data_IF_388884723725
#
_entry.id   IF_388884723725
#
_cell.length_a   1.000
_cell.length_b   1.000
_cell.length_c   1.000
_cell.angle_alpha   90.00
_cell.angle_beta   90.00
_cell.angle_gamma   90.00
#
_symmetry.space_group_name_H-M   'P 1'
#
loop_
_entity.id
_entity.type
_entity.pdbx_description
1 polymer ?
#
# COMPACT_ATOMS: atom_id res chain seq x y z
N UNK A 1 46.20 9.46 30.04
CA UNK A 1 45.47 10.58 30.92
C UNK A 1 44.81 11.52 29.08
N UNK A 2 45.11 10.97 27.71
CA UNK A 2 44.48 11.35 26.82
C UNK A 2 43.27 10.52 25.80
N UNK A 3 42.97 9.32 26.74
CA UNK A 3 41.95 8.59 25.72
C UNK A 3 40.99 9.06 26.47
N UNK A 4 40.66 9.17 27.66
CA UNK A 4 39.46 9.47 28.98
C UNK A 4 38.95 10.73 27.90
N UNK A 5 40.05 11.81 28.00
CA UNK A 5 39.10 13.19 27.34
C UNK A 5 38.61 13.24 25.96
N UNK A 6 39.20 11.85 25.20
CA UNK A 6 38.83 11.64 23.48
C UNK A 6 37.39 11.15 24.13
N UNK A 7 37.43 10.09 24.88
CA UNK A 7 36.00 9.39 25.02
C UNK A 7 34.82 10.47 25.31
N UNK A 8 35.01 10.76 26.52
CA UNK A 8 34.36 12.39 26.62
C UNK A 8 33.74 13.38 25.53
N UNK A 9 34.80 13.61 24.64
CA UNK A 9 34.19 14.43 23.73
C UNK A 9 33.45 13.46 22.69
N UNK A 10 33.22 12.42 22.89
CA UNK A 10 32.82 11.75 21.92
C UNK A 10 31.42 11.56 22.13
N UNK A 11 31.45 11.06 23.72
CA UNK A 11 30.22 11.18 24.36
C UNK A 11 29.34 11.98 24.34
N UNK A 12 29.97 13.59 24.60
CA UNK A 12 29.15 14.88 24.27
C UNK A 12 28.78 14.96 22.88
N UNK A 13 29.24 14.83 22.50
CA UNK A 13 29.18 15.09 20.80
C UNK A 13 28.11 14.17 20.39
N UNK A 14 28.13 13.02 20.83
CA UNK A 14 26.67 11.78 20.54
C UNK A 14 25.40 12.63 21.24
N UNK A 15 25.70 12.93 22.17
CA UNK A 15 24.49 13.35 23.15
C UNK A 15 23.81 14.52 22.56
N UNK A 16 24.77 15.39 21.89
CA UNK A 16 24.17 16.65 21.33
C UNK A 16 23.44 16.34 20.22
N UNK A 17 24.08 15.56 18.85
CA UNK A 17 23.52 15.11 17.64
C UNK A 17 22.40 14.27 18.20
N UNK A 18 22.28 13.20 18.81
CA UNK A 18 20.72 12.57 19.08
C UNK A 18 19.52 13.65 19.69
N UNK A 19 20.15 15.21 20.86
CA UNK A 19 19.09 15.95 21.37
C UNK A 19 18.55 16.99 20.00
N UNK A 20 18.92 17.15 19.37
CA UNK A 20 19.03 17.79 17.77
C UNK A 20 18.60 17.37 16.63
N UNK A 21 18.74 15.83 16.59
CA UNK A 21 18.90 15.18 15.53
C UNK A 21 17.08 15.59 15.10
N UNK A 22 16.40 15.21 15.44
CA UNK A 22 14.38 15.59 15.39
C UNK A 22 14.58 17.31 14.78
N UNK A 23 15.20 18.00 15.31
CA UNK A 23 15.15 19.14 14.61
C UNK A 23 16.08 19.52 13.41
N UNK A 24 17.18 18.70 13.43
CA UNK A 24 17.42 18.89 12.06
C UNK A 24 17.13 17.99 11.11
N UNK A 25 16.64 17.29 11.24
CA UNK A 25 15.94 16.31 10.53
C UNK A 25 14.65 17.49 10.00
N UNK A 26 14.01 17.91 10.33
CA UNK A 26 12.92 19.14 10.30
C UNK A 26 13.34 20.30 8.84
N UNK A 27 14.64 20.39 9.53
CA UNK A 27 15.40 21.61 8.34
C UNK A 27 16.24 21.21 7.70
N UNK A 28 16.44 19.71 7.31
CA UNK A 28 16.94 19.07 6.38
C UNK A 28 15.85 18.61 5.01
N UNK A 29 14.70 19.16 5.68
CA UNK A 29 12.89 19.05 4.56
C UNK A 29 12.68 20.94 4.33
N UNK A 30 13.50 22.02 4.90
CA UNK A 30 13.31 23.63 4.72
C UNK A 30 13.29 23.56 3.20
N UNK A 31 12.13 24.71 3.05
CA UNK A 31 12.45 25.64 1.66
C UNK A 31 13.02 26.40 0.93
N UNK A 32 14.43 26.41 2.08
CA UNK A 32 15.00 27.28 1.93
C UNK A 32 16.49 26.52 1.84
N UNK A 33 17.42 26.70 0.42
CA UNK A 33 18.26 25.48 -0.10
C UNK A 33 19.31 25.82 1.03
N UNK A 34 19.84 26.49 1.28
CA UNK A 34 20.99 26.75 1.89
C UNK A 34 21.00 26.07 3.50
N UNK A 35 19.81 26.35 4.38
CA UNK A 35 19.15 25.28 5.41
C UNK A 35 19.43 23.84 5.20
N UNK A 36 18.37 23.81 4.29
CA UNK A 36 18.14 22.45 3.83
C UNK A 36 19.98 21.12 3.70
N UNK A 37 20.46 22.20 3.06
CA UNK A 37 22.01 21.64 2.61
C UNK A 37 22.85 21.07 3.60
N UNK A 38 22.71 22.36 4.75
CA UNK A 38 23.56 22.50 5.59
C UNK A 38 22.65 21.00 6.87
N UNK A 39 21.55 21.51 7.20
CA UNK A 39 20.88 20.06 7.57
C UNK A 39 21.42 18.64 6.99
N UNK A 40 21.31 18.35 5.74
CA UNK A 40 21.62 17.51 5.07
C UNK A 40 23.23 16.77 5.27
N UNK A 41 23.81 18.04 5.34
CA UNK A 41 25.63 17.85 5.65
C UNK A 41 25.36 17.21 6.88
N UNK A 42 24.75 18.10 8.05
CA UNK A 42 24.94 17.62 9.05
C UNK A 42 24.42 16.31 9.46
N UNK A 43 23.36 15.61 8.91
CA UNK A 43 22.77 13.67 8.76
C UNK A 43 24.01 13.49 8.15
N UNK A 44 24.70 13.53 7.26
CA UNK A 44 25.42 13.19 6.14
C UNK A 44 26.78 12.15 7.45
N UNK A 45 27.21 13.37 8.09
CA UNK A 45 28.49 13.62 9.18
C UNK A 45 28.20 12.15 10.26
N UNK A 46 26.76 12.90 10.80
CA UNK A 46 25.93 11.90 11.80
C UNK A 46 26.10 10.80 11.82
N UNK A 47 25.50 10.19 9.68
CA UNK A 47 25.65 8.72 9.42
C UNK A 47 26.64 8.36 9.61
N UNK A 48 27.97 8.75 8.92
CA UNK A 48 29.17 8.32 8.58
C UNK A 48 29.85 7.83 9.94
N UNK A 49 29.75 9.01 11.04
CA UNK A 49 30.31 8.66 12.21
C UNK A 49 29.16 7.85 13.10
N UNK A 50 28.31 7.29 12.87
CA UNK A 50 28.03 6.53 13.64
C UNK A 50 27.11 6.56 15.04
N UNK A 51 26.45 8.23 15.20
CA UNK A 51 26.11 8.60 16.11
C UNK A 51 24.96 8.80 16.31
N UNK A 52 24.05 8.40 15.35
CA UNK A 52 22.50 7.85 15.96
C UNK A 52 22.34 6.60 15.36
N UNK A 53 21.07 5.99 15.95
CA UNK A 53 20.36 4.93 15.74
C UNK A 53 20.02 5.20 13.97
N UNK A 54 20.42 4.18 12.86
CA UNK A 54 20.03 4.20 11.22
C UNK A 54 18.16 4.70 10.88
N UNK A 55 17.62 4.10 11.82
CA UNK A 55 16.38 4.41 11.73
C UNK A 55 15.64 5.72 11.96
N UNK A 56 16.27 6.59 12.79
CA UNK A 56 16.05 8.30 12.67
C UNK A 56 15.75 9.19 11.93
N UNK A 57 16.98 8.47 10.84
CA UNK A 57 17.41 9.24 10.08
C UNK A 57 16.75 8.70 8.36
N UNK A 58 16.30 7.29 8.43
CA UNK A 58 16.06 6.58 7.14
C UNK A 58 14.20 7.57 6.73
N UNK A 59 13.71 7.80 7.10
CA UNK A 59 12.54 8.57 6.87
C UNK A 59 12.89 10.02 6.22
N UNK A 60 13.63 10.93 6.62
CA UNK A 60 14.13 12.19 5.92
C UNK A 60 15.18 11.72 4.63
N UNK A 61 15.70 10.23 4.65
CA UNK A 61 16.60 10.33 3.54
C UNK A 61 15.99 9.78 2.48
N UNK A 62 14.95 9.12 2.89
CA UNK A 62 13.90 8.21 1.98
C UNK A 62 12.85 9.52 0.85
N UNK A 63 12.49 10.39 1.88
CA UNK A 63 11.88 11.67 1.65
C UNK A 63 12.75 12.17 0.71
N UNK A 64 13.71 12.62 0.80
CA UNK A 64 14.74 13.61 0.29
C UNK A 64 15.34 12.88 -1.00
N UNK A 65 15.12 11.56 -1.17
CA UNK A 65 15.20 10.99 -2.29
C UNK A 65 14.59 11.15 -3.80
N UNK A 66 13.39 12.02 -3.13
CA UNK A 66 12.45 12.51 -4.10
C UNK A 66 12.52 14.20 -4.19
N UNK A 67 13.60 14.66 -3.57
CA UNK A 67 13.56 16.16 -3.81
C UNK A 67 13.74 16.34 -4.99
N UNK A 68 13.73 18.24 -5.74
CA UNK A 68 13.69 18.41 -6.83
C UNK A 68 14.89 18.95 -7.24
N UNK A 69 15.76 19.28 -5.93
CA UNK A 69 17.29 19.14 -6.29
C UNK A 69 18.52 17.95 -6.33
N UNK A 70 18.52 17.39 -7.65
CA UNK A 70 19.33 16.41 -7.44
C UNK A 70 20.78 15.81 -6.97
N UNK A 71 21.03 17.68 -6.89
CA UNK A 71 22.38 17.23 -5.74
C UNK A 71 21.98 16.82 -4.06
N UNK A 72 20.90 16.88 -3.62
CA UNK A 72 20.65 16.60 -2.68
C UNK A 72 19.90 14.87 -3.08
N UNK A 73 19.24 14.77 -3.58
CA UNK A 73 18.67 13.29 -4.06
C UNK A 73 19.37 12.63 -3.91
N UNK A 74 20.77 12.92 -5.01
CA UNK A 74 22.11 11.69 -4.64
C UNK A 74 22.69 11.72 -3.70
N UNK A 75 23.38 13.28 -3.04
CA UNK A 75 23.54 12.62 -1.21
C UNK A 75 22.94 11.81 -0.72
N UNK A 76 21.59 11.85 -0.43
CA UNK A 76 20.98 11.33 0.05
C UNK A 76 20.71 9.56 -0.31
N UNK A 77 20.59 9.40 -1.46
CA UNK A 77 20.33 8.10 -1.95
C UNK A 77 21.97 7.34 -1.74
N UNK A 78 23.01 8.29 -1.75
CA UNK A 78 24.37 7.78 -0.85
C UNK A 78 24.25 6.73 0.18
N UNK A 79 23.50 8.09 0.95
CA UNK A 79 24.11 7.78 2.60
C UNK A 79 22.72 6.69 2.74
N UNK A 80 21.66 6.69 2.46
CA UNK A 80 20.93 5.24 2.33
C UNK A 80 21.69 3.86 1.70
N UNK A 81 22.21 4.08 1.15
CA UNK A 81 23.01 3.16 0.43
C UNK A 81 24.05 2.95 1.21
N UNK A 82 24.72 3.71 1.77
CA UNK A 82 25.83 3.42 2.81
C UNK A 82 25.40 2.55 4.27
N UNK A 83 23.75 3.29 4.44
CA UNK A 83 23.01 2.48 5.49
C UNK A 83 22.73 0.77 5.31
N UNK A 84 22.60 1.13 4.08
CA UNK A 84 21.32 -0.46 3.79
C UNK A 84 23.04 -1.45 3.94
N UNK A 85 24.23 -1.08 3.27
CA UNK A 85 25.29 -1.70 2.98
C UNK A 85 25.82 -2.43 4.07
N UNK A 86 26.32 -1.18 5.63
CA UNK A 86 26.41 -1.51 6.99
C UNK A 86 24.98 -1.89 7.53
N UNK A 87 23.90 -2.05 7.40
CA UNK A 87 22.85 -1.97 8.63
C UNK A 87 21.59 -2.58 8.06
N UNK A 88 21.39 -3.34 6.92
CA UNK A 88 20.54 -3.50 5.99
C UNK A 88 19.22 -4.11 6.43
N UNK A 89 19.55 -5.51 7.66
CA UNK A 89 18.54 -5.66 8.08
C UNK A 89 17.89 -4.94 9.10
N UNK A 90 18.88 -4.02 9.78
CA UNK A 90 18.24 -2.80 10.93
C UNK A 90 17.14 -2.03 10.11
N UNK A 91 17.72 -1.14 8.77
CA UNK A 91 17.09 -0.50 8.07
C UNK A 91 15.43 -0.82 7.29
N UNK A 92 15.83 -1.60 7.03
CA UNK A 92 14.90 -2.97 6.23
C UNK A 92 13.64 -3.41 7.41
N UNK A 93 13.45 -3.04 8.34
CA UNK A 93 12.10 -3.51 9.80
C UNK A 93 11.00 -2.98 9.33
N UNK A 94 10.42 -1.50 9.60
CA UNK A 94 9.67 -0.56 9.55
C UNK A 94 9.26 0.03 8.12
N UNK A 95 9.22 -0.46 7.10
CA UNK A 95 8.64 -0.15 5.89
C UNK A 95 7.51 0.92 5.81
N UNK A 96 6.54 0.45 6.91
CA UNK A 96 5.18 1.18 6.88
C UNK A 96 5.18 2.85 7.52
N UNK A 97 5.67 2.49 8.72
CA UNK A 97 5.89 3.07 9.88
C UNK A 97 6.90 4.79 9.16
N UNK A 98 8.09 3.84 8.58
CA UNK A 98 8.92 4.72 7.61
C UNK A 98 8.27 5.26 6.77
N UNK A 99 7.47 5.04 6.09
CA UNK A 99 6.35 5.11 4.88
C UNK A 99 5.45 6.46 5.50
N UNK A 100 4.73 6.48 6.08
CA UNK A 100 4.01 7.37 7.00
C UNK A 100 4.99 8.62 7.19
N UNK A 101 5.91 8.35 8.00
CA UNK A 101 6.85 9.48 8.00
C UNK A 101 7.14 10.59 6.88
N UNK A 102 7.62 9.64 5.80
CA UNK A 102 8.08 10.09 4.19
C UNK A 102 6.75 11.02 3.84
N UNK A 103 5.53 10.60 3.40
CA UNK A 103 4.50 10.88 3.78
C UNK A 103 4.27 12.40 4.42
N UNK A 104 4.42 12.54 5.84
CA UNK A 104 4.61 13.53 6.70
C UNK A 104 5.27 14.44 6.30
N UNK A 105 6.20 14.43 5.25
CA UNK A 105 7.60 15.27 5.17
C UNK A 105 7.42 15.63 3.88
N UNK A 106 6.81 14.70 2.52
CA UNK A 106 6.19 15.34 1.31
C UNK A 106 5.01 16.72 1.35
N UNK A 107 3.89 16.02 2.53
CA UNK A 107 2.78 16.96 2.47
C UNK A 107 3.27 18.18 3.58
N UNK A 108 4.39 18.13 4.15
CA UNK A 108 4.84 19.47 5.01
C UNK A 108 5.63 20.35 3.53
N UNK A 109 6.71 20.03 2.74
CA UNK A 109 6.70 20.13 1.87
C UNK A 109 5.76 21.30 0.45
N UNK A 110 4.46 20.06 0.34
CA UNK A 110 4.08 20.07 -0.58
C UNK A 110 2.93 22.04 -0.15
N UNK A 111 3.69 22.39 1.10
CA UNK A 111 2.81 23.64 1.38
C UNK A 111 1.00 23.54 1.38
N UNK A 112 0.47 23.58 0.18
CA UNK A 112 -0.77 24.36 0.09
C UNK A 112 -1.99 22.85 -0.47
N UNK A 113 -1.74 21.83 -0.93
CA UNK A 113 -2.21 20.96 -0.75
C UNK A 113 -2.26 20.32 0.03
N UNK A 114 -3.36 19.62 -0.03
CA UNK A 114 -3.59 18.43 1.71
C UNK A 114 -2.88 16.92 1.17
N UNK A 115 -3.13 16.69 -0.39
CA UNK A 115 -2.51 15.59 -1.48
C UNK A 115 -1.31 16.17 -1.63
N UNK A 116 -0.37 15.36 -1.04
CA UNK A 116 0.72 15.09 -2.17
C UNK A 116 0.77 13.93 -2.93
N UNK A 117 1.26 13.87 -4.10
CA UNK A 117 1.26 12.96 -4.78
C UNK A 117 2.49 12.01 -4.61
N UNK A 118 2.14 10.60 -4.62
CA UNK A 118 3.13 9.29 -5.00
C UNK A 118 4.13 9.22 -5.78
N UNK A 119 4.13 10.09 -6.66
CA UNK A 119 5.34 9.95 -7.81
C UNK A 119 5.62 11.18 -7.87
N UNK A 120 7.23 11.50 -8.60
CA UNK A 120 7.74 12.67 -8.94
C UNK A 120 7.18 12.89 -10.64
N UNK A 121 6.71 14.79 -10.86
CA UNK A 121 6.30 14.53 -12.61
C UNK A 121 7.59 14.53 -13.45
N UNK A 122 7.75 14.29 -14.45
CA UNK A 122 8.63 15.25 -15.27
C UNK A 122 10.34 14.44 -15.01
N UNK A 123 10.69 13.07 -15.11
CA UNK A 123 10.00 11.72 -15.79
C UNK A 123 9.02 11.49 -14.58
N UNK A 124 8.04 11.19 -14.79
CA UNK A 124 7.18 10.12 -14.12
C UNK A 124 8.02 9.44 -13.36
N UNK A 125 7.97 9.40 -12.21
CA UNK A 125 9.09 8.40 -11.15
C UNK A 125 8.00 8.07 -9.85
N UNK A 126 7.65 7.28 -9.12
CA UNK A 126 7.63 6.29 -8.01
C UNK A 126 8.27 7.36 -6.84
N UNK A 127 7.69 8.26 -5.95
CA UNK A 127 8.57 8.38 -4.78
C UNK A 127 9.65 6.79 -3.97
N UNK A 128 8.75 6.13 -4.00
CA UNK A 128 9.70 4.33 -3.69
C UNK A 128 10.90 3.82 -4.07
N UNK A 129 10.48 4.69 -5.70
CA UNK A 129 11.42 3.94 -6.46
C UNK A 129 13.42 3.61 -6.11
N UNK A 130 13.80 4.81 -5.46
CA UNK A 130 15.05 5.14 -4.97
C UNK A 130 15.35 3.33 -3.73
N UNK A 131 14.11 3.67 -3.00
CA UNK A 131 14.48 2.54 -1.85
C UNK A 131 13.82 1.16 -2.34
N UNK A 132 13.06 1.33 -2.92
CA UNK A 132 12.61 0.12 -3.80
C UNK A 132 13.98 -0.69 -4.19
N UNK A 133 15.14 0.33 -5.12
CA UNK A 133 16.45 -0.43 -6.08
C UNK A 133 16.89 -0.75 -4.97
N UNK A 134 17.08 -0.38 -3.68
CA UNK A 134 17.74 -0.98 -2.61
C UNK A 134 17.37 -2.43 -2.18
N UNK A 135 16.33 -2.23 -2.17
CA UNK A 135 15.71 -3.72 -1.56
C UNK A 135 15.59 -4.59 -2.58
N UNK A 136 16.01 -3.97 -3.93
CA UNK A 136 15.24 -5.41 -4.89
C UNK A 136 16.67 -6.30 -5.31
N UNK A 137 17.73 -5.90 -4.38
CA UNK A 137 18.57 -7.44 -4.42
C UNK A 137 18.19 -8.49 -3.82
N UNK A 138 17.32 -8.53 -2.23
CA UNK A 138 16.82 -9.19 -1.91
C UNK A 138 15.29 -9.83 -1.78
N UNK A 139 15.29 -11.08 -2.41
CA UNK A 139 13.51 -11.40 -2.57
C UNK A 139 12.94 -11.37 -1.52
N UNK A 140 13.65 -11.77 -0.01
CA UNK A 140 12.81 -11.73 0.84
C UNK A 140 12.54 -10.07 1.65
N UNK A 141 13.45 -9.06 0.75
CA UNK A 141 13.19 -8.02 1.63
C UNK A 141 12.12 -7.07 0.40
N UNK A 142 12.10 -7.43 -0.98
CA UNK A 142 11.03 -7.05 -1.62
C UNK A 142 9.79 -7.47 -1.57
N UNK A 143 9.47 -8.88 -0.68
CA UNK A 143 8.60 -9.30 -1.16
C UNK A 143 8.03 -8.88 0.56
N UNK A 144 8.41 -8.69 1.44
CA UNK A 144 8.68 -7.93 2.50
C UNK A 144 7.89 -6.63 2.90
N UNK A 145 8.66 -5.77 2.12
CA UNK A 145 8.36 -4.34 1.42
C UNK A 145 7.39 -4.09 1.38
N UNK A 146 6.94 -5.10 -0.16
CA UNK A 146 5.63 -4.75 -0.63
C UNK A 146 4.34 -5.10 0.39
N UNK A 147 4.21 -6.69 1.02
CA UNK A 147 3.18 -6.89 1.86
C UNK A 147 3.27 -5.90 2.95
N UNK A 148 4.33 -5.19 3.63
CA UNK A 148 4.04 -4.66 4.69
C UNK A 148 3.31 -3.04 4.11
N UNK A 149 4.04 -2.06 2.98
CA UNK A 149 2.88 -1.28 2.90
C UNK A 149 1.68 -1.80 2.25
N UNK A 150 1.46 -2.67 2.12
CA UNK A 150 -0.26 -3.09 1.59
C UNK A 150 -0.97 -3.47 2.97
N UNK A 151 -0.21 -3.78 4.19
CA UNK A 151 -0.80 -3.97 5.22
C UNK A 151 -1.80 -2.54 5.90
N UNK A 152 -1.30 -1.62 5.53
CA UNK A 152 -2.07 -0.21 5.47
C UNK A 152 -3.63 -0.05 4.93
N UNK A 153 -4.01 -0.73 4.02
CA UNK A 153 -5.06 -0.77 3.31
C UNK A 153 -5.82 -1.73 4.43
N UNK A 154 -5.76 -2.55 5.09
CA UNK A 154 -6.01 -3.67 6.04
C UNK A 154 -6.99 -2.64 7.18
N UNK A 155 -7.76 -2.17 6.92
CA UNK A 155 -8.60 -1.18 8.00
C UNK A 155 -9.81 -2.17 8.64
N UNK A 156 -9.94 -1.80 9.63
CA UNK A 156 -11.10 -2.34 10.58
C UNK A 156 -11.99 -1.22 10.82
N UNK A 157 -13.31 -1.20 10.04
CA UNK A 157 -14.81 0.05 10.16
C UNK A 157 -14.80 0.30 11.55
N UNK A 158 -14.83 -0.86 12.68
CA UNK A 158 -15.16 -0.44 13.85
C UNK A 158 -14.44 0.15 15.13
N UNK A 159 -12.76 -0.78 14.47
CA UNK A 159 -11.95 -0.33 15.88
C UNK A 159 -10.98 0.51 15.04
N UNK A 160 -10.86 1.10 13.78
CA UNK A 160 -9.93 2.33 13.28
C UNK A 160 -10.63 3.52 13.39
N UNK A 161 -9.79 4.70 13.89
CA UNK A 161 -10.28 5.75 13.03
C UNK A 161 -9.66 6.45 11.96
N UNK A 162 -10.80 6.19 11.21
CA UNK A 162 -10.22 6.67 9.30
C UNK A 162 -10.34 8.34 9.28
N UNK A 163 -9.52 9.23 9.64
CA UNK A 163 -9.73 10.37 9.35
C UNK A 163 -9.24 10.72 7.82
N UNK A 164 -9.00 12.18 7.59
CA UNK A 164 -8.61 12.97 5.94
C UNK A 164 -7.81 12.66 5.97
N UNK A 165 -6.33 12.30 7.29
CA UNK A 165 -4.98 12.32 6.80
C UNK A 165 -4.80 10.96 6.62
N UNK A 166 -5.52 9.61 7.01
CA UNK A 166 -5.24 8.32 6.63
C UNK A 166 -5.88 8.50 4.96
N UNK A 167 -7.36 8.94 4.24
CA UNK A 167 -7.23 9.17 3.13
C UNK A 167 -6.22 9.64 2.01
N UNK A 168 -5.60 10.39 2.69
CA UNK A 168 -4.64 10.86 1.92
C UNK A 168 -3.56 10.63 1.74
N UNK A 169 -2.70 9.49 2.98
CA UNK A 169 -1.97 8.40 2.60
C UNK A 169 -2.05 7.59 1.85
N UNK A 170 -3.34 6.84 2.22
CA UNK A 170 -3.75 6.05 1.23
C UNK A 170 -3.67 5.98 -0.03
N UNK A 171 -3.99 7.25 -0.62
CA UNK A 171 -4.30 7.84 -1.96
C UNK A 171 -2.37 8.15 -2.43
N UNK A 172 -2.09 8.50 -1.51
CA UNK A 172 -0.45 8.38 -2.05
C UNK A 172 0.34 7.31 -2.11
N UNK A 173 0.00 6.79 -0.97
CA UNK A 173 0.80 4.89 -0.91
C UNK A 173 0.10 4.58 -2.45
N UNK A 174 -1.05 4.46 -3.01
CA UNK A 174 -1.43 3.80 -4.14
C UNK A 174 -1.36 4.14 -5.22
N UNK A 175 -0.81 5.77 -5.58
CA UNK A 175 -0.02 6.58 -5.85
C UNK A 175 1.40 6.01 -6.36
N UNK A 176 2.31 5.80 -5.43
CA UNK A 176 3.39 5.63 -5.45
C UNK A 176 3.65 3.51 -5.57
N UNK A 177 2.53 2.56 -4.88
CA UNK A 177 2.71 1.57 -5.82
C UNK A 177 2.55 1.31 -6.84
N UNK A 178 1.54 1.83 -7.35
CA UNK A 178 1.29 2.05 -8.92
C UNK A 178 2.18 2.19 -9.80
N UNK A 179 3.06 3.71 -9.35
CA UNK A 179 3.60 3.74 -10.21
C UNK A 179 5.01 3.46 -9.88
N UNK A 180 5.43 2.41 -9.31
CA UNK A 180 6.77 1.74 -9.18
C UNK A 180 7.18 0.23 -9.73
N UNK A 181 7.93 0.58 -10.53
CA UNK A 181 8.38 -0.42 -12.06
C UNK A 181 8.98 -1.70 -10.79
N UNK A 182 7.96 -2.81 -10.62
CA UNK A 182 8.07 -4.16 -10.25
C UNK A 182 8.64 -5.03 -10.92
N UNK A 183 9.82 -5.45 -10.85
CA UNK A 183 11.03 -6.62 -11.86
C UNK A 183 10.52 -7.66 -11.99
N UNK A 184 9.48 -8.41 -11.44
CA UNK A 184 9.17 -9.63 -11.69
C UNK A 184 7.21 -9.94 -11.41
N UNK A 185 7.02 -11.04 -11.85
CA UNK A 185 5.61 -11.69 -12.36
C UNK A 185 5.23 -12.08 -10.81
N UNK A 186 5.73 -12.33 -10.03
CA UNK A 186 5.88 -12.94 -8.61
C UNK A 186 5.34 -11.37 -7.66
N UNK A 187 5.89 -10.47 -7.77
CA UNK A 187 5.97 -9.09 -6.99
C UNK A 187 4.85 -8.68 -7.52
N UNK A 188 4.35 -8.73 -8.87
CA UNK A 188 2.91 -8.16 -8.95
C UNK A 188 2.00 -9.21 -8.04
N UNK A 189 2.29 -10.56 -8.73
CA UNK A 189 1.04 -11.37 -7.95
C UNK A 189 1.07 -11.04 -6.40
N UNK A 190 2.14 -11.02 -5.31
CA UNK A 190 1.90 -11.06 -4.13
C UNK A 190 1.37 -10.02 -3.61
N UNK A 191 1.50 -8.45 -4.55
CA UNK A 191 1.24 -7.75 -4.02
C UNK A 191 -0.49 -7.13 -4.81
N UNK A 192 -0.88 -7.91 -5.63
CA UNK A 192 -2.39 -7.98 -5.62
C UNK A 192 -3.01 -9.18 -4.70
N UNK A 193 -2.53 -9.96 -4.71
CA UNK A 193 -3.17 -11.10 -3.78
C UNK A 193 -3.03 -10.51 -2.57
N UNK A 194 -1.94 -9.81 -1.61
CA UNK A 194 -2.09 -9.19 -0.16
C UNK A 194 -2.70 -7.75 -0.25
N UNK A 195 -3.31 -7.52 -1.80
CA UNK A 195 -4.86 -6.69 -1.54
C UNK A 195 -5.77 -7.13 -1.52
N UNK A 196 -6.23 -7.77 -2.33
CA UNK A 196 -7.35 -9.05 -2.19
C UNK A 196 -7.39 -9.36 -0.98
N UNK A 197 -6.63 -10.10 -0.11
CA UNK A 197 -6.68 -10.46 1.46
C UNK A 197 -7.01 -9.11 1.72
N UNK A 198 -6.34 -8.36 1.66
CA UNK A 198 -6.34 -6.66 3.00
C UNK A 198 -8.22 -6.37 2.63
N UNK A 199 -8.70 -6.32 1.52
CA UNK A 199 -9.51 -5.63 1.33
C UNK A 199 -10.95 -6.65 1.38
N UNK A 200 -10.82 -7.55 0.92
CA UNK A 200 -12.25 -8.82 0.87
C UNK A 200 -13.03 -8.54 2.53
N UNK A 201 -12.68 -9.15 3.61
CA UNK A 201 -13.06 -9.38 4.43
C UNK A 201 -13.59 -8.12 5.07
N UNK A 202 -12.77 -6.61 4.86
CA UNK A 202 -12.50 -4.84 5.31
C UNK A 202 -14.30 -4.48 4.59
N UNK A 203 -13.89 -4.50 3.35
CA UNK A 203 -15.11 -4.39 2.18
C UNK A 203 -16.37 -4.36 2.40
N UNK A 204 -16.87 -5.82 3.25
CA UNK A 204 -18.20 -6.23 3.15
C UNK A 204 -18.73 -5.54 4.39
N UNK A 205 -17.34 -6.13 5.63
CA UNK A 205 -17.53 -5.22 6.89
C UNK A 205 -18.35 -3.98 6.51
N UNK A 206 -17.23 -3.01 6.22
CA UNK A 206 -17.62 -2.01 5.64
C UNK A 206 -19.07 -1.14 5.33
N UNK A 207 -19.52 -2.12 4.31
CA UNK A 207 -20.74 -2.37 3.36
C UNK A 207 -22.14 -2.78 4.10
N UNK A 208 -21.68 -3.49 5.54
CA UNK A 208 -22.40 -4.05 6.37
C UNK A 208 -23.24 -2.64 7.17
N UNK A 209 -21.72 -1.99 8.07
CA UNK A 209 -22.17 -0.51 8.67
C UNK A 209 -23.00 0.67 8.08
N UNK A 210 -22.17 0.70 6.19
CA UNK A 210 -23.59 1.32 5.55
C UNK A 210 -24.51 1.29 5.22
N UNK A 211 -25.20 -0.44 5.20
CA UNK A 211 -26.04 -0.79 4.76
C UNK A 211 -27.93 -0.64 5.97
N UNK A 212 -26.99 -0.41 7.19
CA UNK A 212 -28.03 -0.01 8.20
C UNK A 212 -28.21 1.71 8.33
N UNK A 213 -29.52 1.95 8.02
CA UNK A 213 -29.61 3.49 7.41
C UNK A 213 -29.04 5.01 8.14
N UNK A 214 -28.14 5.06 6.99
CA UNK A 214 -27.07 5.72 7.75
C UNK A 214 -27.71 7.73 7.70
N UNK A 215 -28.46 7.83 6.87
CA UNK A 215 -29.36 8.95 6.78
C UNK A 215 -29.97 9.22 7.96
N UNK A 216 -30.79 8.06 8.14
CA UNK A 216 -31.54 8.16 9.69
C UNK A 216 -30.75 8.44 11.00
N UNK A 217 -29.60 7.64 11.30
CA UNK A 217 -28.69 8.52 12.11
C UNK A 217 -28.01 9.67 12.10
N UNK A 218 -27.65 10.09 10.66
CA UNK A 218 -27.01 11.48 10.75
C UNK A 218 -27.76 12.49 10.68
N UNK A 219 -29.51 12.12 10.48
CA UNK A 219 -30.13 13.01 10.28
C UNK A 219 -31.10 13.36 11.81
N UNK A 220 -31.13 12.12 12.52
CA UNK A 220 -31.24 12.50 13.62
C UNK A 220 -30.07 12.67 14.68
N UNK A 221 -28.47 12.69 14.45
CA UNK A 221 -28.15 13.37 15.27
C UNK A 221 -27.97 14.60 14.96
N UNK A 222 -28.04 15.22 13.62
CA UNK A 222 -28.10 16.72 13.06
C UNK A 222 -29.44 17.80 13.80
N UNK A 223 -30.27 16.53 14.11
CA UNK A 223 -31.63 17.26 14.91
C UNK A 223 -31.56 17.52 16.46
N UNK A 224 -30.35 16.69 17.10
CA UNK A 224 -30.25 16.94 18.41
C UNK A 224 -29.13 17.80 18.75
N UNK A 225 -28.08 18.55 17.93
CA UNK A 225 -27.21 19.42 17.86
C UNK A 225 -27.64 20.86 18.09
N UNK A 226 -28.74 21.13 18.81
CA UNK A 226 -29.63 21.73 19.20
C UNK A 226 -29.82 22.02 20.87
N UNK A 227 -29.56 20.72 21.55
CA UNK A 227 -29.81 20.38 22.89
C UNK A 227 -29.44 19.23 23.35
N UNK A 228 -28.13 19.26 24.04
CA UNK A 228 -27.97 18.25 25.07
C UNK A 228 -26.36 17.66 24.97
N UNK A 229 -25.38 17.63 25.31
CA UNK A 229 -24.27 16.84 25.95
C UNK A 229 -24.62 15.25 26.21
N UNK A 230 -24.40 14.23 25.03
CA UNK A 230 -24.35 12.85 25.18
C UNK A 230 -23.48 12.13 24.38
N UNK A 231 -22.75 11.27 24.59
CA UNK A 231 -21.90 9.58 24.17
C UNK A 231 -21.47 10.26 22.84
N UNK A 232 -20.18 10.86 22.94
CA UNK A 232 -19.48 10.63 21.30
C UNK A 232 -19.27 9.40 20.42
N UNK A 233 -19.40 8.53 20.62
CA UNK A 233 -19.15 7.02 20.54
C UNK A 233 -19.56 6.47 19.00
N UNK A 234 -20.85 6.95 19.40
CA UNK A 234 -22.24 6.53 17.52
C UNK A 234 -21.97 6.95 16.71
N UNK A 235 -21.45 8.48 16.59
CA UNK A 235 -21.24 9.71 15.94
C UNK A 235 -19.58 9.61 15.14
N UNK A 236 -18.69 8.57 15.11
CA UNK A 236 -17.16 8.29 15.50
C UNK A 236 -17.28 7.18 14.86
N UNK A 237 -18.26 6.13 14.51
CA UNK A 237 -18.74 4.82 13.52
C UNK A 237 -19.13 4.99 12.68
N UNK A 238 -20.20 6.12 12.34
CA UNK A 238 -20.52 5.86 10.77
C UNK A 238 -19.21 7.30 10.08
N UNK A 239 -18.96 8.10 10.65
CA UNK A 239 -17.76 8.92 9.97
C UNK A 239 -16.49 8.10 9.49
N UNK A 240 -16.63 7.05 10.29
CA UNK A 240 -15.32 6.17 10.24
C UNK A 240 -15.84 5.18 9.39
N UNK A 241 -16.44 4.68 9.07
CA UNK A 241 -17.75 3.93 7.98
C UNK A 241 -17.68 4.53 6.35
N UNK A 242 -18.10 6.15 6.50
CA UNK A 242 -17.87 6.77 5.33
C UNK A 242 -16.46 6.69 4.67
N UNK A 243 -15.62 7.22 5.46
CA UNK A 243 -14.03 7.63 5.55
C UNK A 243 -13.40 5.86 4.90
N UNK A 244 -13.75 4.95 5.63
CA UNK A 244 -13.27 3.39 5.17
C UNK A 244 -13.71 2.76 4.05
N UNK A 245 -15.01 3.15 3.53
CA UNK A 245 -15.49 3.33 1.96
C UNK A 245 -14.32 3.73 0.74
N UNK A 246 -13.99 5.34 1.53
CA UNK A 246 -13.19 5.91 0.24
C UNK A 246 -11.86 5.34 0.40
N UNK A 247 -11.40 4.57 1.66
CA UNK A 247 -10.00 3.94 1.63
C UNK A 247 -9.93 2.98 0.76
N UNK A 248 -11.17 1.95 0.49
CA UNK A 248 -11.26 0.83 0.33
C UNK A 248 -11.62 0.64 -0.96
N UNK A 249 -12.57 1.98 -1.62
CA UNK A 249 -12.38 2.24 -2.69
C UNK A 249 -11.08 2.89 -3.42
N UNK A 250 -10.62 3.32 -2.92
CA UNK A 250 -8.57 3.49 -3.50
C UNK A 250 -7.84 2.41 -3.97
N UNK A 251 -7.95 1.64 -2.62
CA UNK A 251 -7.82 0.29 -2.81
C UNK A 251 -8.19 -1.11 -3.99
N UNK A 252 -9.53 -0.81 -4.32
CA UNK A 252 -10.51 -1.48 -5.36
C UNK A 252 -9.30 -0.56 -6.50
N UNK A 253 -9.62 0.56 -6.78
CA UNK A 253 -9.26 1.18 -7.71
C UNK A 253 -7.32 1.03 -8.35
N UNK A 254 -6.93 0.75 -7.19
CA UNK A 254 -4.66 0.33 -7.49
C UNK A 254 -5.42 -0.82 -7.86
N UNK A 255 -5.76 -2.04 -7.30
CA UNK A 255 -6.22 -3.56 -7.93
C UNK A 255 -6.64 -3.44 -9.37
N UNK A 256 -7.43 -2.88 -9.12
CA UNK A 256 -7.69 -3.37 -10.99
C UNK A 256 -6.76 -3.04 -12.20
N UNK A 257 -6.42 -1.67 -11.45
CA UNK A 257 -5.37 -1.38 -12.58
C UNK A 257 -4.15 -1.54 -12.70
N UNK A 258 -3.65 -2.18 -11.50
CA UNK A 258 -2.28 -3.04 -11.49
C UNK A 258 -2.69 -4.71 -11.58
N UNK A 259 -3.60 -5.06 -11.94
CA UNK A 259 -4.02 -6.05 -13.08
C UNK A 259 -3.93 -6.04 -14.41
N UNK A 260 -4.70 -4.64 -14.74
CA UNK A 260 -4.79 -4.26 -16.40
C UNK A 260 -3.25 -4.05 -16.46
N UNK A 261 -2.16 -3.35 -16.10
CA UNK A 261 -1.18 -3.25 -15.87
C UNK A 261 -0.13 -3.88 -16.00
N UNK A 262 -0.02 -5.01 -15.88
CA UNK A 262 0.67 -6.59 -15.36
C UNK A 262 0.30 -7.53 -16.34
N UNK A 263 -1.56 -7.62 -16.75
CA UNK A 263 -2.17 -8.76 -17.37
C UNK A 263 -2.56 -9.75 -16.60
N UNK A 264 -3.13 -9.30 -15.39
CA UNK A 264 -2.29 -10.54 -14.81
C UNK A 264 -4.15 -11.16 -14.19
N UNK A 265 -4.83 -12.13 -14.71
CA UNK A 265 -6.28 -12.27 -14.91
C UNK A 265 -6.23 -13.01 -12.93
N UNK A 266 -7.66 -13.31 -12.97
CA UNK A 266 -8.16 -13.93 -11.17
C UNK A 266 -7.81 -15.53 -11.27
N UNK A 267 -8.30 -15.99 -12.48
CA UNK A 267 -7.32 -17.46 -12.75
C UNK A 267 -6.07 -17.80 -12.31
N UNK A 268 -5.09 -16.83 -12.58
CA UNK A 268 -3.86 -16.66 -12.84
C UNK A 268 -3.06 -16.47 -10.70
N UNK A 269 -4.31 -15.89 -10.48
CA UNK A 269 -4.20 -15.57 -8.81
C UNK A 269 -4.66 -16.67 -7.92
N UNK A 270 -5.65 -17.60 -8.57
CA UNK A 270 -5.94 -18.80 -8.11
C UNK A 270 -5.28 -19.46 -7.48
N UNK A 271 -4.26 -20.10 -8.99
CA UNK A 271 -3.12 -20.88 -8.95
C UNK A 271 -1.79 -20.18 -8.26
N UNK A 272 -1.96 -19.31 -7.70
CA UNK A 272 -0.57 -18.65 -7.02
C UNK A 272 -0.70 -18.88 -5.93
N UNK A 273 0.08 -19.61 -5.51
CA UNK A 273 0.99 -20.10 -3.68
C UNK A 273 1.61 -19.31 -3.25
N UNK A 274 1.24 -18.28 -3.12
CA UNK A 274 2.01 -17.43 -1.98
C UNK A 274 3.09 -17.84 -0.97
N UNK A 275 4.41 -18.41 -1.87
CA UNK A 275 5.05 -18.52 -0.41
C UNK A 275 5.83 -19.73 -0.13
N UNK A 276 5.46 -21.02 -0.61
CA UNK A 276 5.05 -22.57 -1.02
C UNK A 276 6.85 -22.63 -1.14
N UNK A 277 8.46 -22.34 -0.40
CA UNK A 277 9.52 -23.05 -0.69
C UNK A 277 9.71 -24.49 -1.27
N UNK A 278 8.95 -25.45 -0.81
CA UNK A 278 8.90 -26.57 -1.48
C UNK A 278 7.71 -26.75 -2.13
N UNK A 279 7.00 -25.87 -3.30
CA UNK A 279 6.33 -26.35 -4.14
C UNK A 279 6.68 -26.53 -5.63
N UNK A 280 6.08 -27.37 -6.09
CA UNK A 280 6.74 -27.55 -7.74
C UNK A 280 6.66 -26.65 -8.68
N UNK A 281 6.60 -25.18 -8.28
CA UNK A 281 6.97 -24.12 -8.95
C UNK A 281 8.53 -23.66 -9.68
N UNK A 282 8.93 -24.21 -10.66
CA UNK A 282 9.81 -23.64 -11.37
C UNK A 282 10.60 -22.54 -10.81
N UNK A 283 11.99 -22.21 -10.47
CA UNK A 283 12.97 -21.37 -10.24
C UNK A 283 12.27 -20.18 -11.55
N UNK A 284 12.33 -20.73 -12.81
CA UNK A 284 12.24 -20.22 -13.75
C UNK A 284 10.29 -19.03 -13.92
N UNK A 285 9.45 -19.29 -13.23
CA UNK A 285 8.62 -18.87 -12.82
C UNK A 285 8.50 -17.45 -11.84
N UNK A 286 9.27 -18.01 -10.76
CA UNK A 286 9.61 -16.83 -9.86
C UNK A 286 10.09 -15.77 -10.28
N UNK A 287 11.41 -15.98 -11.01
CA UNK A 287 12.64 -14.91 -11.58
C UNK A 287 12.39 -14.55 -12.86
N UNK A 288 10.75 -14.56 -13.44
CA UNK A 288 10.08 -14.04 -14.74
C UNK A 288 9.91 -12.85 -14.94
N UNK A 289 10.90 -11.92 -15.60
CA UNK A 289 11.13 -10.65 -15.48
C UNK A 289 9.56 -10.24 -16.08
N UNK A 290 8.69 -9.29 -15.54
CA UNK A 290 8.12 -8.58 -16.33
C UNK A 290 7.75 -6.81 -16.70
N UNK A 291 6.88 -6.85 -17.80
CA UNK A 291 6.94 -5.32 -18.12
C UNK A 291 5.78 -5.13 -18.18
N UNK A 292 5.20 -3.90 -17.73
CA UNK A 292 3.71 -3.35 -17.89
C UNK A 292 3.39 -3.18 -19.34
N UNK A 293 2.17 -3.06 -19.82
CA UNK A 293 1.44 -3.01 -21.07
C UNK A 293 1.47 -1.30 -20.94
N UNK A 294 1.09 -0.34 -19.98
CA UNK A 294 0.57 0.86 -20.20
C UNK A 294 1.54 1.85 -19.40
N UNK A 295 1.95 2.82 -19.93
CA UNK A 295 3.00 3.71 -19.62
C UNK A 295 2.75 4.32 -18.05
N UNK A 296 4.11 4.59 -17.25
CA UNK A 296 4.08 5.28 -15.67
C UNK A 296 3.13 6.65 -15.77
N UNK A 297 3.13 7.52 -16.94
CA UNK A 297 2.27 8.67 -16.80
C UNK A 297 0.96 8.68 -17.07
N UNK A 298 0.84 7.76 -17.98
CA UNK A 298 -0.40 7.31 -18.64
C UNK A 298 -1.10 6.53 -17.58
N UNK A 299 -0.76 5.62 -16.67
CA UNK A 299 -1.29 4.72 -15.69
C UNK A 299 -1.22 5.69 -14.45
N UNK A 300 -0.81 6.69 -13.86
CA UNK A 300 -1.24 7.76 -12.82
C UNK A 300 -1.86 8.75 -13.62
N UNK A 301 -2.42 9.32 -14.87
CA UNK A 301 -3.54 10.00 -14.96
C UNK A 301 -5.29 9.20 -15.15
N UNK A 302 -4.62 7.36 -15.89
CA UNK A 302 -5.91 6.78 -15.57
C UNK A 302 -6.32 6.56 -14.26
N UNK A 303 -5.35 6.50 -12.77
CA UNK A 303 -5.67 6.68 -11.79
C UNK A 303 -6.28 7.36 -11.10
N UNK A 304 -6.40 8.87 -11.75
CA UNK A 304 -6.93 10.02 -11.36
C UNK A 304 -8.63 10.01 -11.55
N UNK A 305 -8.34 9.57 -13.33
CA UNK A 305 -10.12 9.77 -13.73
C UNK A 305 -10.90 8.29 -13.12
N UNK A 306 -10.30 7.27 -12.27
CA UNK A 306 -11.04 6.17 -12.08
C UNK A 306 -11.44 6.34 -10.87
N UNK A 307 -10.62 7.01 -9.64
CA UNK A 307 -10.88 7.80 -8.94
C UNK A 307 -12.20 8.64 -8.66
N UNK A 308 -11.94 9.56 -9.45
CA UNK A 308 -13.21 10.74 -9.70
C UNK A 308 -14.24 10.13 -10.03
N UNK A 309 -14.62 8.70 -11.25
CA UNK A 309 -15.59 8.36 -11.03
C UNK A 309 -15.88 6.94 -9.95
N UNK A 310 -14.86 6.41 -9.79
CA UNK A 310 -15.41 5.04 -8.49
C UNK A 310 -15.40 5.32 -7.21
N UNK A 311 -14.70 6.69 -6.81
CA UNK A 311 -14.52 6.86 -5.46
C UNK A 311 -15.25 8.69 -5.34
N UNK A 312 -16.56 8.86 -5.44
CA UNK A 312 -16.95 10.32 -5.46
C UNK A 312 -16.42 11.06 -4.16
N UNK A 313 -16.83 10.26 -2.90
CA UNK A 313 -16.38 10.95 -1.43
C UNK A 313 -14.73 11.80 -1.60
N UNK A 314 -13.70 11.42 -2.43
CA UNK A 314 -12.82 11.67 -2.42
C UNK A 314 -12.32 13.02 -2.72
N UNK A 315 -13.52 13.95 -3.44
CA UNK A 315 -13.07 15.42 -3.76
C UNK A 315 -14.29 16.09 -2.97
N UNK A 316 -14.67 15.56 -2.48
CA UNK A 316 -16.03 16.06 -1.92
C UNK A 316 -16.41 15.65 -0.37
N UNK A 317 -15.92 16.98 -0.14
CA UNK A 317 -16.60 16.81 1.62
C UNK A 317 -17.82 16.59 1.89
N UNK A 318 -17.97 15.11 2.21
CA UNK A 318 -18.87 14.78 2.97
C UNK A 318 -19.81 15.34 3.76
N UNK A 319 -20.11 16.09 3.57
CA UNK A 319 -21.33 16.78 4.45
C UNK A 319 -22.44 17.09 4.18
N UNK A 320 -22.82 16.78 2.91
CA UNK A 320 -23.81 16.63 2.40
C UNK A 320 -24.83 15.32 2.19
N UNK A 321 -25.53 15.11 2.47
CA UNK A 321 -26.97 13.62 2.83
C UNK A 321 -27.06 13.11 1.23
N UNK A 322 -26.48 13.89 -0.30
CA UNK A 322 -26.56 12.95 -1.05
C UNK A 322 -25.43 12.57 -1.36
N UNK A 323 -24.64 13.12 -1.18
CA UNK A 323 -22.54 13.10 -1.52
C UNK A 323 -22.41 11.54 -0.56
N UNK A 324 -22.97 11.60 0.25
CA UNK A 324 -22.69 10.11 1.58
C UNK A 324 -23.55 9.36 0.82
N UNK A 325 -24.72 9.38 0.32
CA UNK A 325 -25.75 8.37 -0.44
C UNK A 325 -25.15 8.39 -1.46
N UNK A 326 -24.33 8.74 -2.76
CA UNK A 326 -23.94 8.86 -3.90
C UNK A 326 -22.32 7.63 -3.23
N UNK A 327 -21.83 8.15 -2.27
CA UNK A 327 -20.06 7.47 -2.31
C UNK A 327 -20.79 5.69 -1.66
N UNK A 328 -22.12 5.70 -0.71
CA UNK A 328 -22.24 4.43 -0.34
C UNK A 328 -22.64 3.95 -1.42
N UNK A 329 -23.50 4.09 -2.55
CA UNK A 329 -23.83 3.72 -3.93
C UNK A 329 -22.89 2.87 -4.67
N UNK A 330 -21.97 3.60 -4.75
CA UNK A 330 -20.53 3.59 -5.28
C UNK A 330 -19.66 2.51 -4.73
N UNK A 331 -19.43 2.35 -3.44
CA UNK A 331 -19.06 1.77 -3.19
C UNK A 331 -19.55 0.02 -2.98
N UNK A 332 -21.01 -0.13 -3.00
CA UNK A 332 -21.60 -1.09 -3.03
C UNK A 332 -21.47 -1.68 -4.12
N UNK A 333 -21.98 -1.05 -5.33
CA UNK A 333 -21.94 -1.51 -6.57
C UNK A 333 -20.19 -1.92 -6.66
N UNK A 334 -19.40 -1.61 -6.16
CA UNK A 334 -17.53 -2.39 -6.20
C UNK A 334 -17.34 -3.28 -5.53
N UNK A 335 -18.36 -3.42 -4.50
CA UNK A 335 -18.43 -4.40 -3.62
C UNK A 335 -18.98 -5.81 -4.30
N UNK A 336 -20.04 -5.67 -4.60
CA UNK A 336 -20.92 -6.47 -5.54
C UNK A 336 -20.39 -6.95 -7.16
N UNK A 337 -20.13 -5.95 -7.42
CA UNK A 337 -18.94 -6.15 -8.83
C UNK A 337 -17.73 -7.19 -8.04
N UNK A 338 -17.18 -6.97 -6.97
CA UNK A 338 -16.05 -7.69 -7.34
C UNK A 338 -16.36 -9.32 -6.56
N UNK A 339 -17.38 -8.97 -5.66
CA UNK A 339 -17.99 -10.54 -4.90
C UNK A 339 -18.37 -11.73 -6.26
N UNK A 340 -19.32 -11.12 -7.15
CA UNK A 340 -19.74 -11.43 -8.92
C UNK A 340 -18.46 -12.04 -9.31
N UNK A 341 -17.41 -11.45 -9.59
CA UNK A 341 -16.19 -11.56 -9.74
C UNK A 341 -15.60 -13.02 -9.72
N UNK A 342 -15.24 -12.96 -8.14
CA UNK A 342 -15.05 -13.74 -7.68
C UNK A 342 -15.98 -15.51 -7.55
N UNK A 343 -17.30 -15.52 -7.74
CA UNK A 343 -18.03 -16.46 -7.72
C UNK A 343 -18.11 -17.23 -9.16
N UNK A 344 -17.89 -15.97 -10.22
CA UNK A 344 -17.27 -16.71 -11.30
C UNK A 344 -16.50 -17.17 -12.10
N UNK A 345 -15.51 -17.13 -11.11
CA UNK A 345 -14.12 -17.73 -11.04
C UNK A 345 -14.22 -19.30 -10.72
N UNK A 346 -14.98 -19.48 -9.39
CA UNK A 346 -15.32 -20.35 -8.61
C UNK A 346 -16.07 -21.72 -9.38
N UNK A 347 -17.18 -20.93 -10.38
CA UNK A 347 -17.94 -21.79 -11.12
C UNK A 347 -17.25 -22.39 -12.64
N UNK A 348 -16.07 -22.16 -12.94
CA UNK A 348 -15.13 -22.51 -13.81
C UNK A 348 -14.61 -23.77 -13.59
N UNK A 349 -14.42 -23.88 -12.11
CA UNK A 349 -13.33 -24.94 -11.84
C UNK A 349 -14.35 -26.39 -11.29
N UNK A 350 -15.39 -26.47 -11.80
CA UNK A 350 -16.23 -27.50 -12.01
C UNK A 350 -15.82 -28.43 -13.19
N UNK A 351 -15.14 -29.31 -13.52
CA UNK A 351 -14.84 -29.99 -14.22
C UNK A 351 -15.99 -30.74 -14.22
N UNK A 352 -17.20 -31.36 -14.74
CA UNK A 352 -18.33 -32.29 -14.43
C UNK A 352 -17.92 -33.39 -14.68
N UNK A 353 -17.93 -34.28 -13.71
CA UNK A 353 -17.58 -35.79 -13.12
C UNK A 353 -19.09 -36.11 -14.20
N UNK A 354 -18.86 -36.11 -15.35
CA UNK A 354 -19.50 -37.10 -16.32
C UNK A 354 -19.81 -39.04 -15.53
N UNK A 355 -20.54 -38.95 -14.76
CA UNK A 355 -21.24 -40.11 -14.17
C UNK A 355 -20.96 -41.36 -15.40
N UNK A 356 -20.24 -41.89 -15.89
CA UNK A 356 -20.05 -43.36 -16.32
C UNK A 356 -21.00 -44.17 -15.45
N UNK A 357 -21.91 -44.06 -15.27
CA UNK A 357 -22.95 -45.36 -15.31
C UNK A 357 -22.70 -46.92 -15.92
N UNK A 358 -21.36 -47.15 -15.23
CA UNK A 358 -21.24 -48.49 -15.96
C UNK A 358 -22.38 -49.73 -15.19
N UNK A 359 -23.53 -49.66 -16.20
CA UNK A 359 -24.78 -50.87 -15.38
C UNK A 359 -24.32 -52.14 -16.03
N UNK A 360 -23.49 -53.32 -15.38
CA UNK A 360 -23.40 -54.45 -16.06
C UNK A 360 -25.20 -54.89 -16.04
N UNK A 361 -25.27 -55.02 -17.15
CA UNK A 361 -26.65 -56.42 -17.21
C UNK A 361 -26.04 -57.30 -17.35
N UNK A 362 -26.23 -58.33 -16.38
CA UNK A 362 -26.36 -59.57 -16.89
C UNK A 362 -27.66 -60.19 -17.09
N UNK A 363 -27.32 -60.95 -18.49
CA UNK A 363 -28.70 -61.88 -19.48
C UNK A 363 -27.91 -62.59 -19.82
N UNK A 364 -27.75 -63.69 -19.68
CA UNK A 364 -27.64 -65.17 -20.05
C UNK A 364 -28.21 -65.87 -21.58
N UNK A 365 -27.36 -67.10 -21.25
CA UNK A 365 -28.18 -68.01 -22.39
C UNK A 365 -27.22 -68.71 -23.67
N UNK A 366 -26.66 -68.76 -23.45
CA UNK A 366 -26.54 -70.62 -24.14
C UNK A 366 -26.41 -71.16 -25.70
N UNK A 367 -25.31 -72.41 -25.79
CA UNK A 367 -25.50 -72.93 -26.94
C UNK A 367 -23.80 -72.94 -28.03
N UNK A 368 -23.15 -73.90 -27.40
CA UNK A 368 -23.28 -75.13 -28.54
C UNK A 368 -21.98 -75.00 -28.91
N UNK A 369 -20.94 -76.52 -29.49
CA UNK A 369 -20.20 -76.63 -30.60
C UNK A 369 -18.76 -76.85 -30.42
N UNK A 370 -18.36 -77.63 -30.40
CA UNK A 370 -17.41 -78.85 -30.52
C UNK A 370 -16.16 -77.98 -31.53
N UNK A 371 -14.88 -78.52 -31.21
CA UNK A 371 -13.81 -78.80 -32.43
C UNK A 371 -12.27 -79.21 -32.39
N UNK A 372 -11.98 -79.81 -32.46
CA UNK A 372 -10.37 -80.22 -31.95
C UNK A 372 -9.78 -79.37 -31.42
#
# INVERSE_FOLDING_TARGET
>A
MNMTNSFIRLSVISAIVQRYLPQITTLAQSTKPHIQKTAVEIISFTIKQGLTHPLECVPVLVALESSKDVTIASQVFALHTLLHIQRGNLVHCRFLETMNKVFDCHRRASGTSAFANGYLGNPTRSVLASWYTLLSEKRVWRLAFLKALIKSFSIDPQADNVDRRTIAFQQYLAEALLTLELKTEEEAMVLIESLNCSVGQSAYQTLQLLDGDPLKALLSLNAWREEGEHDGTDSCSVSSGFNSSIVLGIAFVLRDLLKEAYGISDQKLSKFEAGVEKGTGSKSSREKLISRSIGVKELAERFVLELERKVPGLDERLDKPERLQKQIQAFGDLVRYDSEVLEKDDHVEMPGDEEHSFSAEDDDIDEDGEGM
#
